data_IF_045376422510
#
_entry.id   IF_045376422510
#
_cell.length_a   1.000
_cell.length_b   1.000
_cell.length_c   1.000
_cell.angle_alpha   90.00
_cell.angle_beta   90.00
_cell.angle_gamma   90.00
#
_symmetry.space_group_name_H-M   'P 1'
#
loop_
_entity.id
_entity.type
_entity.pdbx_description
1 polymer ?
#
# COMPACT_ATOMS: atom_id res chain seq x y z
N UNK A 1 18.35 8.64 12.63
CA UNK A 1 16.90 8.76 13.27
C UNK A 1 16.76 7.20 12.25
N UNK A 2 16.20 6.23 12.46
CA UNK A 2 15.57 5.58 12.14
C UNK A 2 13.80 5.99 11.28
N UNK A 3 13.51 5.02 9.99
CA UNK A 3 12.71 6.00 9.28
C UNK A 3 11.51 4.73 9.55
N UNK A 4 10.08 5.23 8.84
CA UNK A 4 9.30 4.63 8.59
C UNK A 4 9.23 3.78 7.79
N UNK A 5 8.93 2.04 7.38
CA UNK A 5 8.94 1.64 6.29
C UNK A 5 7.17 1.78 5.89
N UNK A 6 6.73 2.01 4.35
CA UNK A 6 5.34 2.18 3.78
C UNK A 6 5.72 1.23 2.96
N UNK A 7 4.46 0.16 2.91
CA UNK A 7 4.53 -0.51 1.88
C UNK A 7 2.71 -0.78 1.14
N UNK A 8 2.97 0.04 0.25
CA UNK A 8 1.80 0.03 -0.62
C UNK A 8 1.60 -1.09 -1.26
N UNK A 9 0.10 -1.65 -1.18
CA UNK A 9 0.15 -2.90 -1.95
C UNK A 9 -0.94 -2.51 -2.63
N UNK A 10 -1.23 -3.22 -4.05
CA UNK A 10 -1.96 -3.44 -5.04
C UNK A 10 -2.58 -5.13 -5.25
N UNK A 11 -4.01 -4.53 -6.43
CA UNK A 11 -4.55 -5.99 -6.20
C UNK A 11 -3.32 -7.10 -7.04
N UNK A 12 -2.97 -5.86 -8.27
CA UNK A 12 -2.40 -6.54 -9.20
C UNK A 12 -3.08 -6.98 -10.50
N UNK A 13 -2.72 -7.37 -11.49
CA UNK A 13 -3.38 -7.74 -12.65
C UNK A 13 -2.60 -7.86 -13.78
N UNK A 14 -3.00 -9.09 -14.99
CA UNK A 14 -2.84 -9.30 -16.31
C UNK A 14 -2.36 -8.12 -17.34
N UNK A 15 -3.26 -7.36 -17.10
CA UNK A 15 -2.75 -5.77 -17.75
C UNK A 15 -1.98 -4.99 -16.93
N UNK A 16 -0.93 -3.76 -17.42
CA UNK A 16 -0.11 -3.29 -16.99
C UNK A 16 -0.05 -1.99 -15.77
N UNK A 17 -1.70 -2.02 -15.84
CA UNK A 17 -2.28 -0.50 -15.95
C UNK A 17 -2.40 -0.59 -13.87
N UNK A 18 -2.41 -1.35 -13.34
CA UNK A 18 -2.31 -1.56 -11.88
C UNK A 18 -1.45 -1.51 -11.51
N UNK A 19 0.21 -2.15 -11.84
CA UNK A 19 1.33 -2.22 -11.15
C UNK A 19 2.17 -1.13 -11.67
N UNK A 20 1.51 -0.12 -12.52
CA UNK A 20 2.22 1.34 -13.20
C UNK A 20 1.65 2.18 -12.12
N UNK A 21 0.48 2.38 -12.04
CA UNK A 21 -0.60 2.84 -10.84
C UNK A 21 0.09 2.39 -9.40
N UNK A 22 -0.05 1.47 -9.15
CA UNK A 22 0.67 1.46 -7.56
C UNK A 22 2.37 1.87 -7.21
N UNK A 23 3.42 1.50 -8.45
CA UNK A 23 4.26 2.03 -8.25
C UNK A 23 5.20 3.42 -8.51
N UNK A 24 3.68 4.02 -9.68
CA UNK A 24 3.70 5.63 -9.93
C UNK A 24 3.37 6.49 -8.17
N UNK A 25 2.14 5.89 -7.75
CA UNK A 25 1.73 6.06 -6.69
C UNK A 25 2.80 6.06 -5.22
N UNK A 26 3.78 4.90 -5.43
CA UNK A 26 4.72 4.66 -4.56
C UNK A 26 5.75 5.50 -4.55
N UNK A 27 6.06 5.96 -5.81
CA UNK A 27 7.44 7.40 -6.39
C UNK A 27 6.90 8.33 -5.40
N UNK A 28 5.56 8.80 -5.93
CA UNK A 28 4.87 10.43 -5.43
C UNK A 28 4.62 10.71 -4.03
N UNK A 29 4.38 9.07 -3.15
CA UNK A 29 4.68 9.08 -1.86
C UNK A 29 5.82 9.15 -1.40
N UNK A 30 6.86 8.66 -1.72
CA UNK A 30 8.37 8.89 -1.68
C UNK A 30 9.01 10.44 -1.60
N UNK A 31 8.34 11.31 -2.78
CA UNK A 31 8.84 12.18 -2.98
C UNK A 31 7.71 13.57 -2.19
N UNK A 32 6.68 12.74 -1.62
CA UNK A 32 6.09 13.53 -0.64
C UNK A 32 6.70 14.25 0.82
N UNK A 33 6.94 12.78 1.34
CA UNK A 33 7.55 12.32 2.40
C UNK A 33 8.46 11.86 2.59
N UNK A 34 9.68 12.31 2.92
CA UNK A 34 11.08 11.53 2.92
C UNK A 34 11.25 10.65 3.88
N UNK A 35 10.44 10.62 4.63
CA UNK A 35 10.60 10.13 6.44
C UNK A 35 10.54 8.81 6.17
N UNK A 36 9.40 8.18 5.47
CA UNK A 36 9.05 6.94 4.83
C UNK A 36 10.03 6.19 3.59
N UNK A 37 10.38 5.01 3.94
CA UNK A 37 10.84 4.14 2.98
C UNK A 37 9.68 3.21 2.62
N UNK A 38 9.97 3.65 0.65
CA UNK A 38 8.31 3.41 0.36
C UNK A 38 8.68 2.18 -0.36
N UNK A 39 7.71 1.19 -0.48
CA UNK A 39 7.91 -0.03 -1.37
C UNK A 39 6.48 -0.59 -1.87
N UNK A 40 6.38 -0.97 -2.55
CA UNK A 40 5.10 -1.99 -3.14
C UNK A 40 5.48 -3.18 -3.61
N UNK A 41 3.86 -3.58 -3.51
CA UNK A 41 3.43 -5.47 -3.62
C UNK A 41 2.20 -5.46 -3.84
N UNK A 42 2.07 -6.92 -4.32
CA UNK A 42 0.82 -6.96 -5.25
C UNK A 42 0.42 -8.25 -4.48
N UNK A 43 -0.95 -8.37 -4.75
CA UNK A 43 -1.48 -9.80 -4.16
C UNK A 43 -1.55 -10.89 -4.82
N UNK A 44 -1.40 -10.59 -6.42
CA UNK A 44 -1.34 -11.77 -7.13
C UNK A 44 -1.12 -11.15 -8.71
N UNK A 45 -0.89 -12.11 -9.42
CA UNK A 45 -0.07 -11.92 -10.64
C UNK A 45 1.13 -11.05 -10.95
N UNK A 46 1.63 -9.85 -10.09
CA UNK A 46 2.76 -9.42 -9.92
C UNK A 46 3.67 -9.13 -9.11
N UNK A 47 4.61 -9.19 -9.39
CA UNK A 47 5.61 -9.38 -8.51
C UNK A 47 6.80 -7.76 -8.01
N UNK A 48 6.69 -6.78 -6.75
CA UNK A 48 7.08 -8.18 -5.08
C UNK A 48 5.81 -8.45 -4.68
N UNK A 49 5.47 -10.16 -4.24
CA UNK A 49 4.26 -9.97 -3.62
C UNK A 49 4.59 -9.66 -1.81
N UNK A 50 3.65 -9.66 -1.26
CA UNK A 50 3.38 -8.52 0.14
C UNK A 50 4.32 -9.57 0.99
N UNK A 51 5.25 -10.92 0.98
CA UNK A 51 5.85 -11.34 1.57
C UNK A 51 7.41 -11.23 1.15
N UNK A 52 7.68 -10.93 -0.45
CA UNK A 52 8.71 -10.57 -0.49
C UNK A 52 9.24 -9.28 -0.42
N UNK A 53 8.17 -8.21 0.05
CA UNK A 53 8.36 -6.78 0.10
C UNK A 53 8.96 -6.46 1.75
N UNK A 54 8.05 -7.37 2.47
CA UNK A 54 8.38 -7.47 4.00
C UNK A 54 10.09 -7.85 4.04
N UNK A 55 10.56 -9.06 3.19
CA UNK A 55 11.61 -9.55 3.58
C UNK A 55 12.69 -8.56 3.31
N UNK A 56 12.48 -7.44 2.18
CA UNK A 56 12.95 -6.15 1.85
C UNK A 56 13.54 -5.03 2.96
N UNK A 57 12.34 -5.06 3.60
CA UNK A 57 12.08 -4.37 4.59
C UNK A 57 13.01 -4.34 5.91
N UNK A 58 13.28 -6.15 6.05
CA UNK A 58 13.62 -6.56 7.07
C UNK A 58 15.89 -6.34 7.08
N UNK A 59 16.10 -5.64 5.21
CA UNK A 59 17.23 -4.66 5.27
C UNK A 59 17.16 -3.38 5.68
N UNK A 60 16.10 -3.34 6.16
CA UNK A 60 16.23 -1.56 6.06
C UNK A 60 16.30 -1.01 7.25
N UNK A 61 16.58 0.12 7.26
CA UNK A 61 16.50 1.43 8.53
C UNK A 61 15.23 1.82 8.91
N UNK A 62 14.41 0.94 9.58
CA UNK A 62 13.13 1.21 9.65
C UNK A 62 12.85 0.14 11.19
N UNK A 63 11.93 1.60 11.74
CA UNK A 63 11.55 1.04 13.01
C UNK A 63 9.68 0.42 13.34
N UNK A 64 9.36 0.83 12.27
CA UNK A 64 8.14 0.49 11.78
C UNK A 64 7.29 0.40 10.91
N UNK A 65 6.58 -0.89 9.98
CA UNK A 65 6.27 -0.73 9.00
C UNK A 65 5.05 -0.64 8.73
N UNK A 66 4.28 0.40 7.79
CA UNK A 66 3.23 0.57 7.85
C UNK A 66 2.43 -0.24 6.20
N UNK A 67 1.01 -0.80 6.32
CA UNK A 67 0.82 -1.41 5.13
C UNK A 67 -0.34 -0.63 4.67
N UNK A 68 -0.76 -0.12 3.84
CA UNK A 68 -1.49 0.74 3.27
C UNK A 68 -1.75 -0.13 1.90
N UNK A 69 -3.65 -0.32 1.86
CA UNK A 69 -4.19 -1.02 0.55
C UNK A 69 -4.59 0.55 -0.60
N UNK A 70 -3.68 -0.08 -1.88
CA UNK A 70 -4.38 1.10 -2.79
C UNK A 70 -5.29 0.43 -3.73
N UNK A 71 -7.02 0.59 -2.43
CA UNK A 71 -7.75 0.01 -2.95
C UNK A 71 -8.86 1.18 -2.72
N UNK A 72 -9.71 1.32 -3.33
CA UNK A 72 -11.29 2.39 -2.98
C UNK A 72 -12.00 1.84 -2.07
N UNK A 73 -12.31 0.43 -2.06
CA UNK A 73 -13.36 -0.05 -0.40
C UNK A 73 -12.88 -1.16 0.03
N UNK A 74 -13.60 -1.14 0.94
CA UNK A 74 -13.52 -2.52 1.92
C UNK A 74 -14.10 -3.99 1.06
N UNK A 75 -13.27 -5.23 1.20
CA UNK A 75 -14.34 -6.03 0.78
C UNK A 75 -13.11 -7.62 1.26
N UNK A 76 -13.49 -8.52 0.67
CA UNK A 76 -12.68 -9.61 1.17
C UNK A 76 -11.16 -9.62 1.19
N UNK A 77 -10.71 -8.94 0.20
CA UNK A 77 -9.18 -8.89 -0.01
C UNK A 77 -8.48 -7.89 1.28
N UNK A 78 -9.48 -7.31 1.72
CA UNK A 78 -8.76 -6.45 2.37
C UNK A 78 -8.91 -6.95 3.94
N UNK A 79 -10.28 -6.88 3.81
CA UNK A 79 -10.83 -7.89 5.64
C UNK A 79 -10.50 -8.99 5.73
N UNK A 80 -9.65 -9.77 5.01
CA UNK A 80 -9.48 -11.35 5.44
C UNK A 80 -8.15 -11.41 4.92
N UNK A 81 -7.97 -11.31 2.93
CA UNK A 81 -6.58 -11.70 2.56
C UNK A 81 -5.41 -11.04 2.88
N UNK A 82 -5.62 -10.04 3.12
CA UNK A 82 -3.81 -8.74 3.40
C UNK A 82 -3.81 -9.43 4.71
N UNK A 83 -4.77 -8.93 5.76
CA UNK A 83 -4.32 -9.42 7.20
C UNK A 83 -4.02 -10.66 7.45
N UNK A 84 -4.40 -11.79 6.75
CA UNK A 84 -3.90 -12.96 7.10
C UNK A 84 -2.34 -13.06 6.00
N UNK A 85 -2.06 -12.81 5.11
CA UNK A 85 -0.44 -12.91 4.73
C UNK A 85 0.29 -12.27 5.07
N UNK A 86 -0.28 -11.39 6.14
CA UNK A 86 0.76 -10.16 7.13
C UNK A 86 0.59 -10.82 8.11
N UNK A 87 0.04 -11.91 8.31
CA UNK A 87 -0.13 -12.51 10.16
C UNK A 87 -0.96 -12.35 10.85
N UNK A 88 -1.66 -11.37 10.79
CA UNK A 88 -2.80 -10.14 11.66
C UNK A 88 -3.76 -11.34 12.41
N UNK A 89 -3.51 -11.05 13.74
CA UNK A 89 -5.01 -12.32 14.19
C UNK A 89 -6.01 -11.62 13.90
N UNK A 90 -7.22 -12.00 14.12
CA UNK A 90 -8.27 -12.01 13.33
C UNK A 90 -9.23 -10.23 13.73
N UNK A 91 -9.37 -9.87 12.93
CA UNK A 91 -9.66 -8.04 13.43
C UNK A 91 -8.81 -7.30 14.05
N UNK A 92 -7.61 -7.90 14.25
CA UNK A 92 -6.36 -6.89 14.17
C UNK A 92 -6.05 -6.04 13.43
N UNK A 93 -5.86 -4.94 13.73
CA UNK A 93 -4.70 -3.56 12.52
C UNK A 93 -3.15 -3.44 12.93
N UNK A 94 -3.24 -4.42 14.19
CA UNK A 94 -1.73 -4.64 14.73
C UNK A 94 -1.10 -5.63 14.83
N UNK A 95 0.26 -5.57 13.99
CA UNK A 95 1.13 -7.64 14.32
C UNK A 95 2.21 -6.60 14.16
N UNK A 96 3.56 -7.63 14.19
CA UNK A 96 4.80 -7.37 13.97
C UNK A 96 5.62 -8.17 12.86
N UNK A 97 6.93 -7.25 12.88
CA UNK A 97 7.39 -7.99 11.88
C UNK A 97 8.84 -8.23 12.54
N UNK A 98 9.44 -9.29 12.35
CA UNK A 98 10.54 -9.61 12.50
C UNK A 98 11.86 -9.44 11.98
N UNK A 99 12.75 -8.74 12.73
CA UNK A 99 14.30 -7.86 12.59
C UNK A 99 15.24 -7.95 12.97
N UNK A 100 16.10 -9.01 12.58
CA UNK A 100 17.26 -8.86 13.60
C UNK A 100 17.52 -9.35 14.66
N UNK A 101 16.16 -10.17 14.92
CA UNK A 101 16.14 -10.92 16.18
C UNK A 101 15.68 -10.29 16.92
N UNK A 102 14.42 -8.65 16.77
CA UNK A 102 13.11 -8.15 16.99
C UNK A 102 12.25 -7.53 16.59
N UNK A 103 11.77 -7.98 17.49
CA UNK A 103 10.22 -7.29 17.07
C UNK A 103 10.09 -6.03 16.29
N UNK A 104 9.58 -5.22 15.13
CA UNK A 104 9.27 -3.98 15.18
C UNK A 104 7.14 -3.90 14.95
N UNK A 105 7.04 -2.84 15.27
CA UNK A 105 5.56 -3.06 14.95
C UNK A 105 5.23 -2.91 13.55
N UNK A 106 4.16 -3.73 12.97
CA UNK A 106 3.45 -3.47 11.46
C UNK A 106 1.89 -3.60 11.60
N UNK A 107 1.90 -2.06 11.07
CA UNK A 107 0.44 -1.52 11.34
C UNK A 107 -0.37 -1.49 9.99
N UNK A 108 -1.75 -2.11 10.01
CA UNK A 108 -2.48 -2.24 8.72
C UNK A 108 -3.51 -0.85 8.66
N UNK A 109 -3.16 -0.56 7.95
CA UNK A 109 -4.03 0.99 7.11
C UNK A 109 -5.41 0.90 6.64
N UNK A 110 -6.59 1.50 6.51
CA UNK A 110 -7.59 1.34 5.85
C UNK A 110 -7.27 1.53 4.43
N UNK A 111 -8.40 1.16 3.60
CA UNK A 111 -8.44 1.55 2.19
C UNK A 111 -8.73 3.24 2.14
N UNK A 112 -8.88 3.72 1.13
CA UNK A 112 -8.85 4.92 0.89
C UNK A 112 -10.92 5.34 1.10
N UNK A 113 -11.44 4.68 0.95
CA UNK A 113 -13.01 4.80 1.54
C UNK A 113 -13.46 6.11 0.89
N UNK A 114 -14.37 6.65 1.64
CA UNK A 114 -15.58 7.90 1.58
C UNK A 114 -14.65 9.36 1.66
N UNK A 115 -13.56 9.29 0.92
CA UNK A 115 -12.51 10.70 1.37
C UNK A 115 -12.51 11.64 0.04
N UNK A 116 -13.13 13.07 0.65
CA UNK A 116 -12.97 14.32 0.07
C UNK A 116 -11.94 14.41 -0.69
N UNK A 117 -10.92 14.22 -1.01
CA UNK A 117 -10.19 13.70 -1.93
C UNK A 117 -10.42 13.20 -3.27
N UNK A 118 -10.79 11.81 -2.89
CA UNK A 118 -11.28 10.70 -3.99
C UNK A 118 -12.79 11.96 -4.65
N UNK A 119 -13.28 12.61 -4.23
CA UNK A 119 -14.43 13.17 -5.39
C UNK A 119 -13.52 14.56 -5.77
N UNK A 120 -12.90 15.12 -5.81
CA UNK A 120 -11.44 16.09 -6.20
C UNK A 120 -11.04 15.36 -7.84
N UNK A 121 -10.85 14.06 -6.98
CA UNK A 121 -9.87 13.08 -8.61
C UNK A 121 -10.88 13.36 -9.76
N UNK A 122 -13.11 12.59 -9.04
CA UNK A 122 -13.65 12.67 -9.77
C UNK A 122 -14.37 14.01 -10.62
N UNK A 123 -13.81 14.63 -10.17
CA UNK A 123 -14.48 16.12 -10.90
C UNK A 123 -13.33 16.74 -11.43
N UNK A 124 -11.81 16.55 -11.39
CA UNK A 124 -10.89 16.46 -12.05
C UNK A 124 -10.94 15.83 -13.33
N UNK A 125 -11.28 14.89 -13.16
CA UNK A 125 -11.57 13.56 -14.78
C UNK A 125 -12.50 14.29 -15.49
N UNK A 126 -14.05 14.52 -14.81
CA UNK A 126 -14.87 14.99 -15.42
C UNK A 126 -14.60 16.27 -16.16
N UNK A 127 -14.09 17.18 -15.67
CA UNK A 127 -13.52 18.76 -16.92
C UNK A 127 -12.76 18.01 -17.16
N UNK A 128 -11.67 16.95 -17.49
CA UNK A 128 -11.04 16.68 -18.03
C UNK A 128 -11.57 16.23 -19.45
N UNK A 129 -12.18 15.22 -19.16
CA UNK A 129 -13.31 14.64 -20.23
C UNK A 129 -14.45 15.77 -21.23
N UNK A 130 -14.73 17.01 -20.32
CA UNK A 130 -15.34 17.97 -20.89
C UNK A 130 -14.47 18.46 -22.19
N UNK A 131 -13.44 18.82 -22.09
CA UNK A 131 -12.66 19.46 -22.53
C UNK A 131 -11.82 18.25 -23.82
N UNK A 132 -11.72 17.40 -23.44
CA UNK A 132 -11.26 15.91 -24.37
C UNK A 132 -12.44 15.69 -25.48
N UNK A 133 -13.26 15.65 -25.06
CA UNK A 133 -14.45 14.82 -25.91
C UNK A 133 -15.79 15.39 -26.25
N UNK A 134 -16.44 16.66 -25.71
CA UNK A 134 -17.25 17.66 -25.86
C UNK A 134 -17.05 17.75 -27.74
#
# INVERSE_FOLDING_TARGET
>A
MSKKGLLLVGHGSSMPFNKQLVEDTARLVSQKDPGYIVKCAFMNMNTPTIQEALEEFRKEDIDTVIVVPLFLARGVHINRDIPQVLGLPEGSYRGSLLKNGSEIPLIYADPIGSDPLLAELMLKNAARALRERL
#
